data_IF_384497762981
#
_entry.id   IF_384497762981
#
_cell.length_a   1.000
_cell.length_b   1.000
_cell.length_c   1.000
_cell.angle_alpha   90.00
_cell.angle_beta   90.00
_cell.angle_gamma   90.00
#
_symmetry.space_group_name_H-M   'P 1'
#
loop_
_entity.id
_entity.type
_entity.pdbx_description
1 polymer ?
#
# COMPACT_ATOMS: atom_id res chain seq x y z
N UNK A 1 62.41 -33.69 -11.53
CA UNK A 1 62.13 -32.69 -10.13
C UNK A 1 62.23 -31.24 -11.14
N UNK A 2 61.12 -30.59 -11.44
CA UNK A 2 61.54 -29.16 -12.15
C UNK A 2 60.27 -28.24 -11.11
N UNK A 3 61.30 -26.86 -10.12
CA UNK A 3 60.29 -26.28 -9.27
C UNK A 3 60.07 -25.15 -10.28
N UNK A 4 58.66 -24.91 -10.17
CA UNK A 4 57.60 -23.60 -10.66
C UNK A 4 57.69 -22.62 -9.32
N UNK A 5 58.37 -21.86 -9.20
CA UNK A 5 58.72 -20.96 -7.98
C UNK A 5 57.63 -19.68 -8.35
N UNK A 6 56.29 -19.30 -7.77
CA UNK A 6 55.05 -18.83 -8.49
C UNK A 6 55.39 -17.48 -6.98
N UNK A 7 55.86 -16.51 -7.39
CA UNK A 7 56.24 -15.13 -6.77
C UNK A 7 54.93 -14.47 -6.02
N UNK A 8 55.20 -14.27 -4.82
CA UNK A 8 53.92 -13.84 -3.78
C UNK A 8 53.68 -12.10 -3.80
N UNK A 9 52.96 -11.44 -4.29
CA UNK A 9 52.91 -10.35 -5.00
C UNK A 9 51.44 -9.76 -4.30
N UNK A 10 51.57 -9.00 -3.30
CA UNK A 10 50.87 -8.07 -2.92
C UNK A 10 49.02 -7.64 -3.13
N UNK A 11 48.72 -8.45 -2.06
CA UNK A 11 46.98 -8.24 -1.95
C UNK A 11 47.06 -6.46 -1.28
N UNK A 12 47.44 -5.58 -1.93
CA UNK A 12 46.79 -4.25 -1.57
C UNK A 12 45.45 -4.38 -0.90
N UNK A 13 45.21 -4.17 0.48
CA UNK A 13 43.92 -3.61 1.28
C UNK A 13 43.50 -2.53 0.93
N UNK A 14 41.92 -2.35 0.41
CA UNK A 14 41.17 -1.25 0.33
C UNK A 14 40.97 -0.91 1.92
N UNK A 15 41.52 0.48 2.28
CA UNK A 15 41.47 1.49 3.38
C UNK A 15 39.90 0.82 3.89
N UNK A 16 39.43 0.53 4.95
CA UNK A 16 38.44 0.73 5.27
C UNK A 16 38.09 2.46 5.76
N UNK A 17 37.12 2.88 5.24
CA UNK A 17 36.21 4.14 5.76
C UNK A 17 35.43 3.96 6.68
N UNK A 18 35.68 4.82 7.96
CA UNK A 18 35.48 5.02 9.24
C UNK A 18 33.41 5.55 9.00
N UNK A 19 33.01 5.24 9.75
CA UNK A 19 31.60 5.39 9.91
C UNK A 19 31.16 6.71 10.72
N UNK A 20 30.53 7.48 9.70
CA UNK A 20 30.47 9.02 10.21
C UNK A 20 29.58 8.93 12.11
N UNK A 21 30.25 9.44 12.68
CA UNK A 21 29.51 10.16 14.21
C UNK A 21 28.44 10.99 13.91
N UNK A 22 27.36 9.90 15.50
CA UNK A 22 26.25 10.53 15.34
C UNK A 22 26.40 11.15 16.41
N UNK A 23 25.94 12.72 16.74
CA UNK A 23 25.82 13.47 17.49
C UNK A 23 24.47 13.25 18.86
N UNK A 24 25.21 12.97 19.72
CA UNK A 24 24.09 12.39 20.71
C UNK A 24 23.87 13.68 21.99
N UNK A 25 23.26 14.59 21.94
CA UNK A 25 23.35 15.93 23.31
C UNK A 25 21.73 15.41 24.13
N UNK A 26 22.06 15.40 25.36
CA UNK A 26 20.79 14.41 26.49
C UNK A 26 21.32 15.68 27.75
N UNK A 27 20.33 15.98 28.40
CA UNK A 27 20.45 16.97 29.74
C UNK A 27 19.59 18.18 29.07
N UNK A 28 18.94 18.88 29.85
CA UNK A 28 18.93 18.51 31.82
C UNK A 28 17.12 18.39 32.23
N UNK A 29 17.17 17.74 33.01
CA UNK A 29 15.88 18.10 33.69
C UNK A 29 15.93 18.60 35.29
N UNK A 30 15.13 19.68 35.73
CA UNK A 30 15.09 20.09 36.68
C UNK A 30 13.39 20.39 37.00
N UNK A 31 13.54 19.76 38.78
CA UNK A 31 12.31 20.09 39.20
C UNK A 31 12.51 19.87 41.08
N UNK A 32 11.48 21.17 41.40
CA UNK A 32 11.22 21.54 42.90
C UNK A 32 9.63 22.05 42.76
N UNK A 33 9.29 21.77 44.02
CA UNK A 33 7.76 21.80 44.03
C UNK A 33 7.17 23.42 45.54
N UNK A 34 5.88 22.83 45.77
CA UNK A 34 5.33 24.52 45.30
C UNK A 34 5.20 25.20 47.07
N UNK A 35 4.67 25.95 47.14
CA UNK A 35 3.39 26.40 48.08
C UNK A 35 2.37 26.92 47.67
N UNK A 36 1.19 26.71 49.16
CA UNK A 36 -0.44 26.67 48.71
C UNK A 36 -0.75 27.56 49.77
N UNK A 37 -1.90 28.34 49.45
CA UNK A 37 -3.12 28.43 50.52
C UNK A 37 -3.39 30.05 50.51
N UNK A 38 -5.09 30.55 50.62
CA UNK A 38 -5.87 31.04 51.11
C UNK A 38 -5.78 32.93 50.78
N UNK A 39 -6.72 33.54 51.17
CA UNK A 39 -8.16 33.46 51.37
C UNK A 39 -8.75 35.05 50.77
N UNK A 40 -10.25 35.36 51.27
CA UNK A 40 -10.52 36.17 51.61
C UNK A 40 -11.27 37.28 50.16
N UNK A 41 -12.34 38.15 50.11
CA UNK A 41 -13.07 38.49 50.80
C UNK A 41 -14.46 38.45 50.51
N UNK A 42 -15.85 38.42 51.04
CA UNK A 42 -17.54 38.27 50.46
C UNK A 42 -17.66 39.56 50.15
N UNK A 43 -19.01 39.80 49.64
CA UNK A 43 -19.89 40.85 49.53
C UNK A 43 -20.74 40.63 48.18
N UNK A 44 -21.95 40.95 47.95
CA UNK A 44 -23.06 41.04 48.33
C UNK A 44 -24.47 40.75 47.17
N UNK A 45 -25.20 40.23 47.29
CA UNK A 45 -26.83 40.39 46.77
C UNK A 45 -27.57 40.36 45.93
N UNK A 46 -28.51 39.62 45.14
CA UNK A 46 -29.52 39.43 44.59
C UNK A 46 -30.94 40.64 45.04
N UNK A 47 -31.74 40.22 43.90
CA UNK A 47 -32.61 39.57 42.74
C UNK A 47 -33.11 39.89 41.86
N UNK A 48 -34.12 38.86 40.79
CA UNK A 48 -35.30 39.51 39.93
C UNK A 48 -35.24 40.32 38.58
N UNK A 49 -36.66 40.04 37.86
CA UNK A 49 -36.45 39.27 36.80
C UNK A 49 -37.21 39.68 35.87
N UNK A 50 -37.53 38.67 34.15
CA UNK A 50 -38.04 38.56 33.41
C UNK A 50 -37.48 37.72 32.28
N UNK A 51 -38.63 36.88 31.64
CA UNK A 51 -39.54 37.03 31.11
C UNK A 51 -39.30 36.95 29.08
N UNK A 52 -39.43 35.82 28.42
CA UNK A 52 -40.54 35.55 27.70
C UNK A 52 -41.00 34.38 27.29
N UNK A 53 -41.87 34.05 27.33
CA UNK A 53 -42.28 32.19 26.90
C UNK A 53 -43.44 32.17 25.72
N UNK A 54 -43.28 31.30 25.05
CA UNK A 54 -44.48 30.72 24.25
C UNK A 54 -43.67 29.62 23.65
N UNK A 55 -44.72 28.32 24.50
CA UNK A 55 -45.93 27.39 24.27
C UNK A 55 -46.02 27.06 22.89
N UNK A 56 -45.99 25.80 22.74
CA UNK A 56 -46.79 24.76 21.94
C UNK A 56 -48.32 24.70 22.23
N UNK A 57 -49.10 25.13 21.34
CA UNK A 57 -50.68 25.04 21.64
C UNK A 57 -51.25 24.09 20.15
N UNK A 58 -51.86 23.19 20.46
CA UNK A 58 -52.23 21.81 20.00
C UNK A 58 -53.82 22.36 19.30
N UNK A 59 -53.94 21.95 17.74
CA UNK A 59 -55.72 22.17 17.80
C UNK A 59 -55.54 21.07 16.54
N UNK A 60 -56.28 20.13 17.46
CA UNK A 60 -56.98 18.42 15.92
C UNK A 60 -58.27 19.40 15.53
N UNK A 61 -58.49 18.95 14.34
CA UNK A 61 -59.44 19.13 13.44
C UNK A 61 -60.05 18.35 12.26
N UNK A 62 -60.56 17.43 12.42
CA UNK A 62 -61.25 16.26 11.06
C UNK A 62 -61.59 17.00 10.41
N UNK A 63 -61.27 16.40 8.86
CA UNK A 63 -62.31 16.94 7.67
C UNK A 63 -62.22 15.03 6.97
N UNK A 64 -63.34 14.99 6.22
CA UNK A 64 -63.39 13.53 5.50
C UNK A 64 -63.82 13.79 4.25
N UNK A 65 -63.33 12.89 3.41
CA UNK A 65 -63.29 12.93 2.30
C UNK A 65 -63.50 11.14 1.86
N UNK A 66 -64.75 10.75 1.56
CA UNK A 66 -64.99 9.44 0.94
C UNK A 66 -64.25 9.70 -0.30
N UNK A 67 -63.68 8.37 -0.41
CA UNK A 67 -63.91 7.39 -1.59
C UNK A 67 -64.46 6.32 -2.33
N UNK A 68 -65.28 5.94 -2.69
CA UNK A 68 -66.30 5.20 -3.24
C UNK A 68 -65.47 3.84 -3.82
N UNK A 69 -66.94 2.26 -3.46
CA UNK A 69 -66.21 1.51 -3.43
C UNK A 69 -66.98 0.61 -3.89
N UNK A 70 -66.61 0.91 -5.47
CA UNK A 70 -68.15 -0.08 -6.57
C UNK A 70 -66.61 -0.74 -7.86
N UNK A 71 -66.64 -2.36 -7.06
CA UNK A 71 -66.55 -2.96 -8.12
C UNK A 71 -67.66 -3.59 -9.34
N UNK A 72 -67.29 -3.69 -10.49
CA UNK A 72 -68.76 -4.32 -10.82
C UNK A 72 -67.57 -5.53 -11.74
N UNK A 73 -67.93 -6.75 -11.53
CA UNK A 73 -67.25 -7.90 -11.58
C UNK A 73 -68.49 -8.34 -13.13
N UNK A 74 -67.77 -8.59 -14.41
CA UNK A 74 -68.13 -8.75 -15.98
C UNK A 74 -66.84 -9.69 -16.81
N UNK A 75 -66.60 -10.27 -16.95
CA UNK A 75 -67.69 -11.56 -17.25
C UNK A 75 -67.09 -12.46 -17.84
N UNK A 76 -67.48 -14.05 -17.52
CA UNK A 76 -66.31 -15.16 -18.49
C UNK A 76 -67.47 -15.47 -19.65
N UNK A 77 -66.47 -15.16 -20.80
CA UNK A 77 -67.36 -16.03 -21.45
C UNK A 77 -65.78 -16.40 -23.24
N UNK A 78 -65.54 -17.45 -22.52
CA UNK A 78 -65.02 -18.82 -24.52
C UNK A 78 -64.19 -17.94 -25.17
N UNK A 79 -62.87 -18.97 -25.41
CA UNK A 79 -62.53 -19.75 -26.35
C UNK A 79 -62.40 -18.81 -27.97
N UNK A 80 -61.02 -18.30 -28.27
CA UNK A 80 -60.27 -19.29 -29.36
C UNK A 80 -59.18 -18.84 -29.05
N UNK A 81 -58.31 -19.70 -29.99
CA UNK A 81 -56.62 -19.77 -30.31
C UNK A 81 -56.36 -18.40 -30.69
N UNK A 82 -55.55 -18.02 -30.89
CA UNK A 82 -55.06 -17.08 -31.82
C UNK A 82 -53.65 -17.16 -31.48
N UNK A 83 -52.83 -18.12 -32.62
CA UNK A 83 -51.54 -18.39 -32.11
C UNK A 83 -50.91 -17.31 -32.98
N UNK A 84 -49.40 -17.60 -32.89
CA UNK A 84 -48.12 -16.49 -33.25
C UNK A 84 -48.00 -15.33 -33.32
N UNK A 85 -46.49 -15.18 -33.06
CA UNK A 85 -45.94 -14.26 -34.28
C UNK A 85 -45.62 -12.45 -33.25
N UNK A 86 -45.60 -12.47 -31.71
CA UNK A 86 -44.79 -10.83 -31.26
C UNK A 86 -43.66 -11.28 -30.58
N UNK A 87 -43.25 -12.06 -30.71
CA UNK A 87 -42.00 -12.55 -29.60
C UNK A 87 -40.22 -12.82 -30.33
N UNK A 88 -40.57 -11.47 -31.00
CA UNK A 88 -39.35 -11.26 -32.08
C UNK A 88 -38.73 -9.81 -31.58
N UNK A 89 -38.48 -8.83 -30.96
CA UNK A 89 -38.28 -7.81 -30.73
C UNK A 89 -38.03 -7.46 -29.28
N UNK A 90 -37.64 -8.14 -28.60
CA UNK A 90 -36.74 -8.10 -26.86
C UNK A 90 -35.44 -8.84 -26.74
N UNK A 91 -34.76 -9.36 -27.13
CA UNK A 91 -33.64 -9.44 -27.06
C UNK A 91 -32.01 -9.40 -27.71
N UNK A 92 -32.49 -8.06 -28.31
CA UNK A 92 -30.97 -7.66 -28.91
C UNK A 92 -30.84 -5.85 -28.13
N UNK A 93 -30.99 -6.12 -26.61
CA UNK A 93 -29.96 -5.26 -25.66
C UNK A 93 -29.41 -5.50 -24.69
N UNK A 94 -28.53 -6.23 -25.13
CA UNK A 94 -27.54 -6.48 -24.23
C UNK A 94 -26.28 -6.69 -24.73
N UNK A 95 -26.05 -5.13 -25.76
CA UNK A 95 -24.33 -4.66 -25.83
C UNK A 95 -23.57 -5.24 -24.76
N UNK A 96 -22.43 -5.95 -25.30
CA UNK A 96 -21.66 -6.67 -24.47
C UNK A 96 -20.73 -5.36 -23.72
N UNK A 97 -20.93 -4.21 -22.84
CA UNK A 97 -19.70 -3.54 -21.98
C UNK A 97 -18.59 -4.19 -22.23
N UNK A 98 -18.24 -5.57 -22.13
CA UNK A 98 -16.73 -5.36 -22.60
C UNK A 98 -15.80 -3.87 -23.20
N UNK A 99 -16.00 -2.82 -22.23
CA UNK A 99 -14.76 -2.33 -22.47
C UNK A 99 -14.07 -3.43 -21.83
N UNK A 100 -12.49 -2.92 -22.32
CA UNK A 100 -11.45 -3.36 -21.20
C UNK A 100 -11.66 -3.34 -20.23
N UNK A 101 -11.76 -4.34 -19.25
CA UNK A 101 -11.88 -4.65 -18.13
C UNK A 101 -10.81 -3.87 -17.52
N UNK A 102 -10.24 -3.00 -16.92
CA UNK A 102 -9.22 -2.11 -16.85
C UNK A 102 -8.10 -3.55 -16.00
N UNK A 103 -7.18 -3.85 -17.00
CA UNK A 103 -6.91 -5.25 -16.42
C UNK A 103 -6.59 -5.27 -15.22
N UNK A 104 -6.96 -6.21 -13.93
CA UNK A 104 -7.04 -5.90 -13.14
C UNK A 104 -5.73 -6.09 -12.07
N UNK A 105 -4.56 -5.07 -12.14
CA UNK A 105 -3.77 -4.75 -12.69
C UNK A 105 -2.53 -5.96 -12.04
N UNK A 106 -2.86 -6.71 -12.89
CA UNK A 106 -1.93 -8.45 -12.70
C UNK A 106 -0.42 -8.54 -12.04
N UNK A 107 -0.50 -8.91 -10.91
CA UNK A 107 0.75 -9.17 -10.90
C UNK A 107 1.97 -9.89 -12.37
N UNK A 108 2.68 -9.09 -12.30
CA UNK A 108 3.24 -9.47 -14.11
C UNK A 108 3.65 -11.02 -13.79
N UNK A 109 3.37 -12.18 -15.05
CA UNK A 109 3.95 -13.16 -13.97
C UNK A 109 4.85 -13.52 -13.58
N UNK A 110 6.21 -12.61 -14.73
CA UNK A 110 7.44 -12.66 -13.42
C UNK A 110 7.75 -12.11 -12.28
N UNK A 111 6.77 -11.05 -11.51
CA UNK A 111 7.23 -10.84 -10.46
C UNK A 111 6.43 -11.24 -9.60
N UNK A 112 5.23 -12.06 -9.50
CA UNK A 112 4.61 -12.92 -8.67
C UNK A 112 5.48 -14.19 -8.21
N UNK A 113 6.45 -14.76 -9.77
CA UNK A 113 7.39 -15.47 -9.42
C UNK A 113 8.63 -14.93 -8.87
N UNK A 114 9.10 -13.39 -8.80
CA UNK A 114 10.46 -13.07 -8.42
C UNK A 114 9.57 -13.32 -6.49
N UNK A 115 8.76 -13.03 -6.12
CA UNK A 115 8.06 -13.25 -4.85
C UNK A 115 8.44 -14.25 -4.10
N UNK A 116 8.09 -15.55 -5.05
CA UNK A 116 8.88 -16.99 -4.26
C UNK A 116 10.41 -17.10 -4.48
N UNK A 117 11.20 -16.39 -5.61
CA UNK A 117 12.08 -16.46 -5.90
C UNK A 117 13.19 -15.85 -4.15
N UNK A 118 12.51 -14.76 -4.29
CA UNK A 118 13.27 -13.71 -3.33
C UNK A 118 12.96 -14.29 -1.81
N UNK A 119 11.79 -15.03 -1.94
CA UNK A 119 11.54 -16.02 -0.39
C UNK A 119 12.08 -17.21 -0.28
N UNK A 120 12.31 -17.53 -1.10
CA UNK A 120 13.49 -18.99 -1.05
C UNK A 120 14.82 -18.54 -0.60
N UNK A 121 15.37 -16.90 -0.85
CA UNK A 121 16.57 -16.55 -0.33
C UNK A 121 16.67 -16.15 1.09
N UNK A 122 15.44 -16.25 1.79
CA UNK A 122 15.47 -15.81 3.66
C UNK A 122 16.57 -16.72 3.52
N UNK A 123 17.01 -15.41 4.75
CA UNK A 123 18.31 -15.75 5.41
C UNK A 123 19.86 -15.93 5.23
N UNK A 124 19.95 -16.02 3.30
CA UNK A 124 21.25 -15.45 2.54
C UNK A 124 22.03 -14.19 3.39
N UNK A 125 23.06 -14.07 3.36
CA UNK A 125 23.67 -12.78 3.60
C UNK A 125 23.70 -11.98 3.34
N UNK A 126 23.92 -10.52 3.34
CA UNK A 126 23.78 -8.96 2.61
C UNK A 126 25.56 -8.90 2.72
N UNK A 127 25.73 -8.98 1.26
CA UNK A 127 27.33 -8.49 0.60
C UNK A 127 27.21 -7.79 -0.20
N UNK A 128 27.72 -6.45 -0.26
CA UNK A 128 27.73 -5.51 -1.15
C UNK A 128 27.79 -5.55 -2.81
N UNK A 129 27.51 -5.42 -3.36
CA UNK A 129 28.13 -5.51 -5.15
C UNK A 129 27.89 -7.67 -5.37
N UNK A 130 26.96 -8.36 -4.27
CA UNK A 130 26.99 -9.85 -4.57
C UNK A 130 25.39 -9.52 -5.22
N UNK A 131 25.17 -10.68 -6.55
CA UNK A 131 24.27 -10.65 -7.32
C UNK A 131 24.17 -12.17 -7.25
N UNK A 132 23.97 -12.90 -6.22
CA UNK A 132 23.20 -14.15 -5.96
C UNK A 132 24.51 -15.31 -6.50
N UNK A 133 24.02 -16.92 -6.60
CA UNK A 133 22.74 -17.04 -5.52
C UNK A 133 22.48 -17.52 -4.10
N UNK A 134 23.70 -16.96 -3.68
CA UNK A 134 24.02 -17.30 -2.08
C UNK A 134 24.28 -16.34 -1.06
N UNK A 135 24.25 -15.06 -1.65
CA UNK A 135 24.60 -13.62 -1.25
C UNK A 135 24.53 -12.69 -2.09
N UNK A 136 23.51 -11.55 -1.47
CA UNK A 136 23.50 -10.36 -2.34
C UNK A 136 23.32 -8.41 -1.58
N UNK A 137 23.14 -8.12 -2.22
CA UNK A 137 22.98 -6.78 -2.17
C UNK A 137 21.09 -6.59 -2.56
N UNK A 138 20.76 -5.13 -2.04
CA UNK A 138 19.66 -4.89 -2.29
C UNK A 138 18.65 -5.06 -3.85
N UNK A 139 19.77 -4.82 -5.12
CA UNK A 139 19.52 -4.57 -5.93
C UNK A 139 20.04 -5.87 -6.68
N UNK A 140 21.03 -6.59 -6.03
CA UNK A 140 21.52 -7.95 -6.25
C UNK A 140 20.37 -8.91 -6.27
N UNK A 141 19.34 -8.85 -5.54
CA UNK A 141 18.49 -9.75 -5.33
C UNK A 141 17.38 -9.65 -5.78
N UNK A 142 17.03 -8.48 -6.28
CA UNK A 142 15.92 -8.03 -7.27
C UNK A 142 16.03 -8.09 -8.68
N UNK A 143 17.36 -7.99 -8.84
CA UNK A 143 18.24 -8.54 -10.44
C UNK A 143 17.96 -10.11 -10.50
N UNK A 144 18.78 -10.68 -9.29
CA UNK A 144 18.66 -12.21 -9.41
C UNK A 144 17.07 -12.77 -9.32
N UNK A 145 16.20 -12.47 -8.44
CA UNK A 145 15.00 -13.05 -8.22
C UNK A 145 14.20 -12.47 -9.67
N UNK A 146 13.78 -11.43 -10.47
CA UNK A 146 13.93 -11.19 -12.01
C UNK A 146 14.21 -12.25 -12.78
N UNK A 147 15.40 -12.51 -13.10
CA UNK A 147 16.10 -12.82 -13.93
C UNK A 147 15.73 -14.30 -13.98
N UNK A 148 15.72 -15.20 -12.61
CA UNK A 148 15.24 -16.58 -12.06
C UNK A 148 13.53 -16.30 -12.78
N UNK A 149 12.80 -15.69 -12.48
CA UNK A 149 11.77 -15.04 -12.92
C UNK A 149 11.73 -14.99 -14.57
N UNK A 150 12.63 -15.22 -15.44
CA UNK A 150 12.30 -14.80 -16.97
C UNK A 150 12.94 -13.19 -17.73
N UNK A 151 12.97 -12.29 -16.31
CA UNK A 151 13.37 -11.19 -16.74
C UNK A 151 14.41 -10.39 -16.38
N UNK A 152 14.40 -9.62 -17.36
CA UNK A 152 16.12 -9.17 -17.31
C UNK A 152 15.69 -7.69 -16.60
N UNK A 153 16.48 -7.69 -15.36
CA UNK A 153 16.48 -6.07 -14.70
C UNK A 153 18.32 -5.68 -15.13
N UNK A 154 18.35 -3.70 -15.08
CA UNK A 154 19.57 -3.98 -14.83
C UNK A 154 20.15 -4.03 -13.22
N UNK A 155 21.54 -3.37 -13.12
CA UNK A 155 22.24 -3.73 -11.60
C UNK A 155 21.96 -3.13 -10.50
N UNK A 156 21.93 -1.88 -10.76
CA UNK A 156 21.86 -0.84 -9.50
C UNK A 156 20.64 -0.31 -9.25
N UNK A 157 20.38 -0.20 -8.00
CA UNK A 157 18.47 0.63 -7.62
C UNK A 157 18.51 1.37 -8.86
N UNK A 158 19.10 2.33 -8.49
CA UNK A 158 18.93 3.55 -10.04
C UNK A 158 18.37 3.11 -11.11
N UNK A 159 19.46 2.65 -12.04
CA UNK A 159 19.37 1.81 -13.38
C UNK A 159 17.69 1.05 -13.12
N UNK A 160 17.05 -0.08 -12.39
CA UNK A 160 16.39 -0.80 -12.23
C UNK A 160 14.96 0.19 -11.65
N UNK A 161 14.60 1.79 -11.08
CA UNK A 161 14.29 2.14 -10.70
C UNK A 161 13.28 2.82 -11.90
N UNK A 162 14.89 3.25 -13.21
CA UNK A 162 14.35 4.19 -14.46
C UNK A 162 13.89 2.91 -15.46
N UNK A 163 14.52 2.00 -15.47
CA UNK A 163 14.21 0.99 -16.41
C UNK A 163 13.10 0.09 -16.42
N UNK A 164 12.14 0.73 -15.23
CA UNK A 164 10.86 -0.27 -15.57
C UNK A 164 9.34 1.05 -15.53
N UNK A 165 8.51 0.16 -15.71
CA UNK A 165 7.03 1.03 -15.35
C UNK A 165 7.08 1.45 -14.15
N UNK A 166 6.69 2.96 -13.90
CA UNK A 166 6.10 3.29 -13.16
C UNK A 166 4.93 3.38 -12.70
N UNK A 167 4.56 2.94 -10.78
CA UNK A 167 3.24 2.13 -10.77
C UNK A 167 2.63 3.55 -9.46
N UNK A 168 1.46 4.01 -9.78
CA UNK A 168 0.96 4.58 -8.40
C UNK A 168 0.71 3.48 -7.00
N UNK A 169 1.20 4.10 -6.09
CA UNK A 169 1.07 3.01 -4.53
C UNK A 169 -0.14 2.60 -4.58
N UNK A 170 -1.43 3.06 -4.88
CA UNK A 170 -2.77 2.22 -5.17
C UNK A 170 -2.78 1.39 -5.97
N UNK A 171 -2.10 1.22 -7.05
CA UNK A 171 -2.16 -0.04 -8.23
C UNK A 171 -0.82 -0.84 -7.94
N UNK A 172 -0.05 -0.91 -6.76
CA UNK A 172 0.79 -1.81 -6.13
C UNK A 172 0.76 -3.36 -6.07
N UNK A 173 1.08 -4.45 -6.31
CA UNK A 173 0.74 -5.82 -6.51
C UNK A 173 1.58 -6.29 -5.90
N UNK A 174 1.65 -7.90 -5.18
CA UNK A 174 2.96 -8.63 -5.06
C UNK A 174 3.64 -9.06 -6.49
N UNK A 175 5.19 -8.55 -6.11
CA UNK A 175 5.93 -8.45 -7.31
C UNK A 175 5.97 -7.07 -7.38
N UNK A 176 5.86 -6.48 -7.47
CA UNK A 176 6.18 -4.64 -7.78
C UNK A 176 7.12 -4.47 -6.99
N UNK A 177 8.30 -3.93 -7.65
CA UNK A 177 9.53 -3.24 -6.86
C UNK A 177 9.34 -2.18 -6.35
N UNK A 178 9.52 -1.75 -5.32
CA UNK A 178 9.55 -0.86 -3.78
C UNK A 178 11.25 -0.23 -4.01
N UNK A 179 10.97 1.07 -4.09
CA UNK A 179 12.46 2.09 -4.14
C UNK A 179 12.23 3.10 -2.96
N UNK A 180 13.44 3.29 -2.30
CA UNK A 180 13.47 3.78 -1.31
C UNK A 180 14.58 4.93 -1.87
N UNK A 181 13.65 6.41 -1.90
CA UNK A 181 15.01 7.32 -2.17
C UNK A 181 15.63 7.63 -0.91
N UNK A 182 17.17 8.03 -1.79
CA UNK A 182 18.52 8.66 -0.78
C UNK A 182 18.70 10.14 -1.70
N UNK A 183 18.01 11.17 -1.22
CA UNK A 183 18.20 12.80 -2.16
C UNK A 183 17.47 12.41 -2.98
N UNK A 184 18.66 12.81 -4.22
CA UNK A 184 18.52 12.62 -5.72
C UNK A 184 18.45 11.09 -6.21
N UNK A 185 19.17 10.24 -6.02
CA UNK A 185 19.00 9.06 -6.18
C UNK A 185 18.68 7.76 -5.42
N UNK A 186 18.47 6.63 -5.64
CA UNK A 186 17.48 5.24 -4.56
C UNK A 186 18.84 4.54 -4.10
N UNK A 187 18.73 4.93 -2.73
CA UNK A 187 19.33 4.20 -1.59
C UNK A 187 19.06 2.53 -1.62
N UNK A 188 18.13 2.73 -1.70
CA UNK A 188 17.50 0.99 -1.75
C UNK A 188 16.35 0.34 -2.33
N UNK A 189 16.45 -0.95 -3.03
CA UNK A 189 15.28 -1.62 -3.78
C UNK A 189 14.39 -2.77 -2.90
N UNK A 190 13.62 -3.36 -2.79
CA UNK A 190 13.12 -4.79 -2.33
C UNK A 190 11.91 -4.57 -3.07
N UNK A 191 11.17 -5.98 -3.27
CA UNK A 191 10.21 -6.24 -4.21
C UNK A 191 8.93 -6.86 -3.03
N UNK A 192 8.13 -6.16 -3.50
CA UNK A 192 6.63 -5.93 -3.17
C UNK A 192 6.01 -7.38 -2.63
N UNK A 193 5.92 -7.57 -1.08
CA UNK A 193 5.13 -8.85 -0.75
C UNK A 193 4.01 -9.00 -0.60
N UNK A 194 3.12 -7.70 -0.57
CA UNK A 194 1.37 -7.41 -0.16
C UNK A 194 1.74 -6.85 1.21
N UNK A 195 0.64 -6.89 2.01
CA UNK A 195 0.35 -6.28 2.88
C UNK A 195 1.43 -5.05 3.38
N UNK A 196 1.96 -4.40 3.24
CA UNK A 196 3.21 -3.11 3.11
C UNK A 196 4.29 -4.01 3.36
N UNK A 197 4.34 -5.26 3.05
CA UNK A 197 5.82 -5.84 3.61
C UNK A 197 6.74 -5.86 1.74
N UNK A 198 7.96 -5.97 2.15
CA UNK A 198 8.98 -6.15 1.50
C UNK A 198 10.05 -7.37 1.44
N UNK A 199 10.44 -8.16 0.62
CA UNK A 199 11.91 -8.78 0.32
C UNK A 199 12.59 -7.87 -0.32
N UNK A 200 14.09 -7.94 0.36
CA UNK A 200 15.40 -7.05 0.48
C UNK A 200 16.36 -8.07 1.37
N UNK A 201 17.60 -7.69 0.63
CA UNK A 201 18.90 -7.56 1.54
C UNK A 201 18.91 -5.99 1.92
N UNK A 202 18.53 -5.57 3.12
CA UNK A 202 18.51 -4.85 3.59
C UNK A 202 20.59 -3.47 3.88
N UNK A 203 21.22 -4.07 4.55
CA UNK A 203 22.53 -3.58 4.74
C UNK A 203 23.67 -4.36 5.25
N UNK A 204 24.84 -4.43 5.41
CA UNK A 204 26.22 -4.95 5.67
C UNK A 204 25.59 -5.49 7.44
N UNK A 205 26.19 -6.95 7.66
CA UNK A 205 25.88 -7.25 8.53
C UNK A 205 24.63 -8.60 9.19
N UNK A 206 23.24 -7.88 7.80
CA UNK A 206 22.39 -8.81 7.60
C UNK A 206 22.02 -9.81 6.89
N UNK A 207 20.29 -10.22 6.90
CA UNK A 207 20.10 -11.11 5.92
C UNK A 207 19.38 -11.34 5.07
N UNK A 208 18.60 -11.44 4.18
CA UNK A 208 17.28 -11.51 3.41
C UNK A 208 16.55 -11.86 4.20
N UNK A 209 15.27 -11.01 4.27
CA UNK A 209 14.24 -11.18 5.00
C UNK A 209 12.99 -9.89 4.82
N UNK A 210 12.10 -10.71 5.20
CA UNK A 210 10.50 -10.14 5.11
C UNK A 210 10.30 -9.26 5.91
N UNK A 211 10.06 -7.90 5.98
CA UNK A 211 10.27 -6.90 6.27
C UNK A 211 8.89 -6.07 6.16
N UNK A 212 8.57 -5.22 7.18
CA UNK A 212 6.95 -3.93 7.02
C UNK A 212 8.19 -2.74 6.01
N UNK A 213 7.59 -2.04 5.02
CA UNK A 213 7.81 -0.81 4.71
C UNK A 213 8.05 0.14 5.51
N UNK A 214 9.18 0.41 6.33
CA UNK A 214 9.23 1.39 7.42
C UNK A 214 8.82 2.69 7.03
N UNK A 215 9.21 3.28 6.02
CA UNK A 215 9.41 4.38 5.17
C UNK A 215 7.52 4.96 4.57
N UNK A 216 7.14 5.92 4.83
CA UNK A 216 5.83 6.64 3.52
C UNK A 216 7.22 7.04 2.54
N UNK A 217 7.86 7.74 2.58
CA UNK A 217 8.30 7.89 1.02
C UNK A 217 8.88 6.72 0.51
N UNK A 218 8.11 5.87 -0.55
CA UNK A 218 8.48 4.98 -1.39
C UNK A 218 7.89 5.01 -2.64
N UNK A 219 8.91 4.82 -3.58
CA UNK A 219 8.43 4.61 -5.33
C UNK A 219 7.78 3.37 -5.45
N UNK A 220 7.15 2.78 -6.05
CA UNK A 220 6.73 1.78 -6.68
C UNK A 220 7.00 1.46 -8.46
N UNK A 221 7.67 0.65 -9.13
CA UNK A 221 7.72 0.37 -10.33
C UNK A 221 7.28 -1.60 -10.38
N UNK A 222 6.81 -1.58 -11.61
CA UNK A 222 6.65 -2.95 -12.27
C UNK A 222 7.50 -3.44 -13.07
N UNK A 223 8.30 -4.56 -13.69
CA UNK A 223 9.13 -5.50 -14.05
C UNK A 223 8.12 -6.19 -14.91
N UNK A 224 7.59 -5.12 -16.76
CA UNK A 224 7.24 -6.05 -17.68
C UNK A 224 7.75 -6.17 -19.03
#
# INVERSE_FOLDING_TARGET
MSSITTNSDNFTQPRYLEPCPVVATSGLSEKTGPPSRANTHVTDAEPHPGLFQQTNAEVSRLSCTRTDNRKPANGHLTNRRIAAAFTFFLIISLAVFTGPAAQAEAASPYGAKAVEIAASKRGAPYVYGATGPREFDCSGLTLYAFKEAGRKLPRTADEQYEGTRHIPRVQRVPGDLVFFPAGATIGHVGIYAGHDKIWHAPRPGTRVRLERIWSGNVRYTRAT
#
